data_IF_340215387377
#
_entry.id   IF_340215387377
#
_cell.length_a   1.000
_cell.length_b   1.000
_cell.length_c   1.000
_cell.angle_alpha   90.00
_cell.angle_beta   90.00
_cell.angle_gamma   90.00
#
_symmetry.space_group_name_H-M   'P 1'
#
loop_
_entity.id
_entity.type
_entity.pdbx_description
1 polymer ?
#
# COMPACT_ATOMS: atom_id res chain seq x y z
N UNK A 1 22.60 -7.59 -12.07
CA UNK A 1 21.14 -7.85 -12.06
C UNK A 1 20.38 -7.37 -10.82
N UNK A 2 19.55 -6.75 -11.00
CA UNK A 2 18.74 -6.08 -10.02
C UNK A 2 18.20 -6.67 -9.00
N UNK A 3 17.82 -6.90 -7.88
CA UNK A 3 17.33 -7.88 -6.95
C UNK A 3 16.04 -7.37 -6.99
N UNK A 4 15.10 -7.88 -6.77
CA UNK A 4 13.27 -7.73 -6.30
C UNK A 4 13.10 -6.47 -4.99
N UNK A 5 12.76 -5.23 -4.93
CA UNK A 5 12.32 -4.76 -3.66
C UNK A 5 10.98 -4.94 -2.81
N UNK A 6 10.85 -5.33 -2.13
CA UNK A 6 9.71 -5.08 -0.82
C UNK A 6 9.66 -4.33 -0.44
N UNK A 7 8.35 -3.31 -0.20
CA UNK A 7 8.60 -2.06 0.79
C UNK A 7 7.25 -3.05 1.55
N UNK A 8 7.34 -2.41 2.72
CA UNK A 8 6.86 -2.35 3.72
C UNK A 8 5.62 -1.10 3.96
N UNK A 9 4.27 -1.23 4.53
CA UNK A 9 3.30 0.05 5.08
C UNK A 9 2.18 -0.60 5.45
N UNK A 10 2.85 -1.10 6.73
CA UNK A 10 1.82 -1.58 8.19
C UNK A 10 0.68 -0.34 8.72
N UNK A 11 1.46 0.57 8.76
CA UNK A 11 0.57 1.67 9.59
C UNK A 11 -0.55 2.35 8.72
N UNK A 12 0.04 2.74 7.76
CA UNK A 12 -0.87 3.51 6.52
C UNK A 12 -1.77 2.11 6.27
N UNK A 13 -1.20 0.61 6.22
CA UNK A 13 -3.06 -0.22 5.76
C UNK A 13 -3.62 -0.56 7.40
N UNK A 14 -3.29 -0.40 7.75
CA UNK A 14 -3.48 -1.28 9.33
C UNK A 14 -4.61 0.00 9.89
N UNK A 15 -4.17 1.05 9.43
CA UNK A 15 -5.29 2.52 10.16
C UNK A 15 -6.10 3.11 8.80
N UNK A 16 -5.77 2.68 7.77
CA UNK A 16 -6.92 3.03 6.77
C UNK A 16 -8.53 3.36 6.94
N UNK A 17 -8.78 2.51 7.65
CA UNK A 17 -10.04 2.84 8.46
C UNK A 17 -10.02 2.26 10.14
N UNK A 18 -11.04 2.90 10.67
CA UNK A 18 -11.83 2.36 12.15
C UNK A 18 -13.02 1.97 12.04
N UNK A 19 -13.55 1.75 10.82
CA UNK A 19 -15.25 1.48 10.83
C UNK A 19 -15.26 -0.29 10.44
N UNK A 20 -16.51 -0.26 9.84
CA UNK A 20 -16.68 -1.73 9.36
C UNK A 20 -16.22 -1.62 8.27
N UNK A 21 -15.70 -0.79 7.08
CA UNK A 21 -14.72 -0.32 5.90
C UNK A 21 -13.71 -1.20 6.13
N UNK A 22 -13.23 -1.67 7.13
CA UNK A 22 -11.69 -1.51 7.06
C UNK A 22 -10.79 -2.70 5.93
N UNK A 23 -11.67 -3.66 5.20
CA UNK A 23 -11.33 -4.61 4.27
C UNK A 23 -10.95 -3.10 3.07
N UNK A 24 -12.17 -2.88 2.58
CA UNK A 24 -12.05 -2.18 1.49
C UNK A 24 -11.41 -0.96 1.82
N UNK A 25 -11.12 -0.04 2.89
CA UNK A 25 -9.96 1.14 2.90
C UNK A 25 -8.73 0.47 2.83
N UNK A 26 -7.96 -0.32 3.12
CA UNK A 26 -7.09 -1.22 3.75
C UNK A 26 -6.29 -1.59 1.86
N UNK A 27 -7.24 -1.99 1.47
CA UNK A 27 -7.10 -2.33 0.20
C UNK A 27 -7.16 -1.31 -0.75
N UNK A 28 -7.50 -0.48 -0.83
CA UNK A 28 -7.43 0.58 -1.51
C UNK A 28 -5.62 1.46 -0.87
N UNK A 29 -5.66 1.36 0.46
CA UNK A 29 -4.21 1.95 0.76
C UNK A 29 -3.44 1.02 0.05
N UNK A 30 -3.11 0.13 0.02
CA UNK A 30 -2.42 -0.78 -0.17
C UNK A 30 -2.29 -0.93 -2.28
N UNK A 31 -3.39 -0.05 -2.62
CA UNK A 31 -3.19 0.08 -4.64
C UNK A 31 -2.38 1.03 -4.42
N UNK A 32 -3.14 2.25 -4.00
CA UNK A 32 -2.56 3.67 -3.70
C UNK A 32 -1.01 3.26 -3.50
N UNK A 33 -0.45 3.16 -2.43
CA UNK A 33 1.24 2.80 -2.29
C UNK A 33 1.39 1.71 -3.46
N UNK A 34 1.16 0.74 -4.00
CA UNK A 34 1.40 0.41 -5.26
C UNK A 34 2.12 1.27 -6.68
N UNK A 35 0.73 2.34 -6.77
CA UNK A 35 0.44 2.55 -7.54
C UNK A 35 1.72 3.93 -8.04
N UNK A 36 1.70 4.76 -6.42
CA UNK A 36 2.91 5.35 -6.42
C UNK A 36 4.13 4.69 -6.32
N UNK A 37 4.51 3.77 -6.01
CA UNK A 37 6.12 2.98 -5.94
C UNK A 37 6.11 2.87 -7.42
N UNK A 38 4.95 2.24 -8.09
CA UNK A 38 5.35 2.32 -10.02
C UNK A 38 5.32 3.44 -10.63
N UNK A 39 4.96 4.85 -10.00
CA UNK A 39 5.26 5.86 -10.65
C UNK A 39 6.78 6.73 -10.89
N UNK A 40 7.05 5.86 -9.44
CA UNK A 40 8.23 6.20 -9.34
C UNK A 40 9.53 5.49 -9.97
N UNK A 41 9.18 4.71 -10.57
CA UNK A 41 10.08 3.38 -11.44
C UNK A 41 10.60 4.22 -12.81
N UNK A 42 11.64 4.58 -12.31
CA UNK A 42 12.52 5.12 -14.00
C UNK A 42 13.48 4.42 -14.64
#
# INVERSE_FOLDING_TARGET
>A
PDAPIIVNSSRAILYASSAEDFAEAARREALKTRDVLQAARS
#
